data_IF_323875288425
#
_entry.id   IF_323875288425
#
_cell.length_a   1.000
_cell.length_b   1.000
_cell.length_c   1.000
_cell.angle_alpha   90.00
_cell.angle_beta   90.00
_cell.angle_gamma   90.00
#
_symmetry.space_group_name_H-M   'P 1'
#
loop_
_entity.id
_entity.type
_entity.pdbx_description
1 polymer ?
#
# COMPACT_ATOMS: atom_id res chain seq x y z
N UNK A 1 3.21 -22.63 -3.38
CA UNK A 1 2.11 -23.01 -4.18
C UNK A 1 1.51 -21.60 -5.17
N UNK A 2 1.98 -21.54 -6.21
CA UNK A 2 1.61 -20.90 -7.58
C UNK A 2 0.35 -19.79 -6.88
N UNK A 3 0.42 -18.47 -6.05
CA UNK A 3 -0.40 -17.43 -5.82
C UNK A 3 -1.49 -16.96 -6.72
N UNK A 4 -2.72 -16.52 -7.24
CA UNK A 4 -3.33 -16.16 -7.98
C UNK A 4 -2.77 -14.90 -7.81
N UNK A 5 -2.70 -14.40 -8.97
CA UNK A 5 -2.01 -12.64 -10.00
C UNK A 5 -3.21 -11.88 -9.94
N UNK A 6 -4.63 -12.68 -9.41
CA UNK A 6 -5.37 -11.56 -9.16
C UNK A 6 -6.28 -11.45 -8.17
N UNK A 7 -7.27 -10.63 -7.86
CA UNK A 7 -8.18 -11.07 -7.06
C UNK A 7 -9.58 -10.68 -7.39
N UNK A 8 -10.43 -11.37 -7.00
CA UNK A 8 -11.74 -11.68 -7.36
C UNK A 8 -12.77 -10.42 -7.36
N UNK A 9 -13.27 -9.71 -7.46
CA UNK A 9 -14.63 -8.59 -6.94
C UNK A 9 -15.85 -9.01 -8.14
N UNK A 10 -16.83 -9.29 -6.91
CA UNK A 10 -18.22 -9.17 -7.51
C UNK A 10 -18.36 -7.71 -8.45
N UNK A 11 -18.62 -7.80 -9.84
CA UNK A 11 -19.03 -6.47 -9.96
C UNK A 11 -20.41 -6.97 -11.54
N UNK A 12 -21.51 -6.48 -10.98
CA UNK A 12 -22.88 -6.21 -11.93
C UNK A 12 -22.86 -7.39 -13.08
N UNK A 13 -23.27 -8.70 -12.50
CA UNK A 13 -23.78 -9.81 -13.11
C UNK A 13 -22.54 -10.36 -13.73
N UNK A 14 -20.97 -10.02 -13.37
CA UNK A 14 -20.13 -11.37 -13.47
C UNK A 14 -18.92 -11.04 -12.58
N UNK A 15 -17.97 -11.82 -12.52
CA UNK A 15 -16.50 -11.58 -11.52
C UNK A 15 -15.41 -10.61 -12.01
N UNK A 16 -15.13 -9.81 -11.56
CA UNK A 16 -13.91 -8.99 -12.26
C UNK A 16 -12.70 -9.67 -11.21
N UNK A 17 -11.66 -9.33 -11.97
CA UNK A 17 -10.64 -9.55 -11.65
C UNK A 17 -8.98 -8.52 -11.08
N UNK A 18 -9.19 -8.25 -10.41
CA UNK A 18 -8.45 -6.94 -10.22
C UNK A 18 -6.94 -7.96 -9.94
N UNK A 19 -5.82 -7.35 -11.17
CA UNK A 19 -4.64 -7.71 -11.12
C UNK A 19 -4.04 -7.27 -10.06
N UNK A 20 -2.90 -8.23 -10.19
CA UNK A 20 -1.78 -7.87 -9.00
C UNK A 20 -0.38 -7.70 -10.04
N UNK A 21 -0.45 -8.21 -11.59
CA UNK A 21 0.77 -8.43 -12.02
C UNK A 21 1.05 -7.05 -12.98
N UNK A 22 0.23 -6.12 -12.93
CA UNK A 22 0.68 -4.58 -13.88
C UNK A 22 1.71 -3.77 -12.52
N UNK A 23 2.07 -4.08 -11.42
CA UNK A 23 2.75 -3.58 -10.74
C UNK A 23 4.03 -4.37 -10.92
N UNK A 24 4.88 -5.73 -11.71
CA UNK A 24 5.78 -6.38 -11.65
C UNK A 24 6.66 -5.21 -12.74
N UNK A 25 8.31 -5.46 -11.96
CA UNK A 25 9.54 -4.71 -12.82
C UNK A 25 9.64 -3.57 -13.21
N UNK A 26 8.66 -2.85 -13.90
CA UNK A 26 8.81 -1.86 -14.88
C UNK A 26 8.24 -0.86 -14.29
N UNK A 27 6.86 -0.67 -13.66
CA UNK A 27 6.48 0.66 -13.17
C UNK A 27 6.24 0.58 -11.64
N UNK A 28 7.17 1.72 -11.23
CA UNK A 28 6.91 2.20 -9.26
C UNK A 28 5.34 3.36 -10.14
N UNK A 29 5.15 3.49 -9.18
CA UNK A 29 4.19 4.41 -9.44
C UNK A 29 5.39 5.91 -9.42
N UNK A 30 4.88 6.60 -10.48
CA UNK A 30 6.31 7.83 -10.58
C UNK A 30 5.24 8.75 -9.50
N UNK A 31 5.77 9.89 -9.07
CA UNK A 31 4.77 10.98 -8.41
C UNK A 31 3.97 11.79 -9.46
N UNK A 32 4.11 11.63 -11.15
CA UNK A 32 3.52 12.89 -11.97
C UNK A 32 3.05 11.54 -13.01
N UNK A 33 1.18 11.64 -12.20
CA UNK A 33 0.36 11.64 -13.22
C UNK A 33 0.91 12.87 -13.90
N UNK A 34 0.81 12.76 -15.72
CA UNK A 34 0.02 11.86 -16.08
C UNK A 34 0.41 11.20 -17.71
N UNK A 35 1.43 10.23 -17.26
CA UNK A 35 2.05 9.50 -18.59
C UNK A 35 1.45 8.23 -19.09
N UNK A 36 -0.12 7.71 -18.55
CA UNK A 36 -0.92 6.66 -18.63
C UNK A 36 -2.10 7.06 -18.71
N UNK A 37 -2.73 8.24 -19.23
CA UNK A 37 -4.20 8.42 -19.28
C UNK A 37 -5.25 7.81 -19.94
N UNK A 38 -4.08 7.20 -21.24
CA UNK A 38 -4.94 6.30 -22.79
C UNK A 38 -4.29 4.93 -22.29
N UNK A 39 -4.49 3.75 -21.99
CA UNK A 39 -4.00 2.84 -22.54
C UNK A 39 -4.09 2.47 -24.45
N UNK A 40 -2.66 2.87 -24.97
CA UNK A 40 -2.13 2.74 -25.90
C UNK A 40 -2.70 1.31 -26.59
N UNK A 41 -2.36 0.32 -25.96
CA UNK A 41 -2.68 -1.26 -26.64
C UNK A 41 -4.38 -1.57 -26.70
N UNK A 42 -5.28 -0.80 -25.97
CA UNK A 42 -6.51 -1.31 -26.45
C UNK A 42 -7.41 0.70 -27.42
N UNK A 43 -6.23 1.04 -27.92
CA UNK A 43 -7.00 1.87 -28.94
C UNK A 43 -7.35 0.91 -30.17
N UNK A 44 -8.59 1.54 -30.45
CA UNK A 44 -8.94 1.02 -31.90
C UNK A 44 -8.51 1.66 -32.62
N UNK A 45 -8.00 0.65 -33.67
CA UNK A 45 -7.60 1.36 -35.36
C UNK A 45 -8.46 1.67 -36.65
N UNK A 46 -8.41 2.37 -37.63
CA UNK A 46 -9.52 2.41 -38.22
C UNK A 46 -10.33 1.49 -38.76
N UNK A 47 -9.62 -0.04 -39.32
CA UNK A 47 -10.25 -0.76 -39.50
C UNK A 47 -10.82 -2.02 -38.38
N UNK A 48 -11.14 -0.97 -37.24
CA UNK A 48 -11.51 -1.70 -36.68
C UNK A 48 -10.64 -2.71 -35.39
N UNK A 49 -9.58 -2.97 -35.50
CA UNK A 49 -8.19 -3.86 -34.42
C UNK A 49 -7.60 -2.50 -33.57
N UNK A 50 -7.54 -3.30 -32.30
CA UNK A 50 -6.89 -3.16 -31.38
C UNK A 50 -5.23 -2.69 -31.74
N UNK A 51 -4.63 -1.67 -30.92
CA UNK A 51 -3.22 -1.60 -30.88
C UNK A 51 -2.66 -2.74 -30.63
N UNK A 52 -3.39 -3.70 -29.92
CA UNK A 52 -2.77 -4.91 -29.39
C UNK A 52 -2.90 -6.16 -29.97
N UNK A 53 -3.99 -6.37 -30.61
CA UNK A 53 -4.43 -7.29 -31.52
C UNK A 53 -3.26 -7.20 -32.61
N UNK A 54 -3.30 -5.73 -33.59
CA UNK A 54 -2.53 -5.09 -34.55
C UNK A 54 -0.81 -6.02 -34.30
N UNK A 55 -0.12 -5.40 -33.24
CA UNK A 55 1.08 -5.92 -32.79
C UNK A 55 1.48 -7.38 -32.75
N UNK A 56 0.63 -7.84 -32.12
CA UNK A 56 0.54 -9.55 -32.05
C UNK A 56 0.59 -10.19 -33.55
N UNK A 57 -0.68 -9.30 -34.42
CA UNK A 57 -0.74 -9.88 -35.65
C UNK A 57 0.59 -9.95 -36.76
N UNK A 58 1.03 -8.92 -36.04
CA UNK A 58 2.00 -8.10 -36.93
C UNK A 58 3.61 -9.02 -36.70
N UNK A 59 3.81 -9.62 -35.15
CA UNK A 59 4.44 -10.23 -34.53
C UNK A 59 4.48 -11.98 -35.14
N UNK A 60 3.48 -12.49 -35.18
CA UNK A 60 2.82 -13.51 -35.74
C UNK A 60 3.63 -13.78 -37.40
N UNK A 61 3.11 -12.96 -38.06
CA UNK A 61 3.65 -12.72 -39.91
C UNK A 61 5.20 -12.45 -39.62
N UNK A 62 5.89 -11.51 -38.95
CA UNK A 62 7.11 -11.44 -39.13
C UNK A 62 7.88 -13.23 -38.38
N UNK A 63 7.58 -13.89 -37.52
CA UNK A 63 7.96 -15.35 -37.08
C UNK A 63 8.04 -16.08 -38.02
N UNK A 64 6.99 -15.96 -38.88
CA UNK A 64 6.87 -17.05 -40.27
C UNK A 64 7.58 -16.59 -41.43
N UNK A 65 8.52 -15.12 -41.19
CA UNK A 65 9.19 -15.19 -42.36
C UNK A 65 10.81 -14.56 -42.56
N UNK A 66 11.43 -14.88 -41.15
CA UNK A 66 12.41 -14.73 -40.63
C UNK A 66 13.22 -15.47 -40.03
N UNK A 67 13.87 -16.15 -40.48
CA UNK A 67 14.89 -17.78 -39.97
C UNK A 67 15.80 -16.86 -39.10
N UNK A 68 16.45 -15.50 -38.85
CA UNK A 68 17.41 -15.20 -38.02
C UNK A 68 17.06 -13.73 -38.15
N UNK A 69 17.23 -12.36 -37.43
CA UNK A 69 17.87 -11.33 -37.16
C UNK A 69 17.17 -10.32 -36.55
N UNK A 70 17.53 -10.19 -35.09
CA UNK A 70 17.05 -9.42 -33.93
C UNK A 70 16.92 -7.82 -34.67
N UNK A 71 16.74 -7.47 -35.64
CA UNK A 71 15.43 -5.80 -36.00
C UNK A 71 14.44 -5.93 -34.67
N UNK A 72 15.01 -4.39 -33.99
CA UNK A 72 14.09 -4.01 -33.05
C UNK A 72 12.65 -3.63 -33.30
N UNK A 73 11.79 -4.57 -32.66
CA UNK A 73 10.84 -5.41 -32.47
C UNK A 73 9.90 -4.00 -32.61
N UNK A 74 10.25 -2.59 -32.50
CA UNK A 74 9.67 -1.42 -32.43
C UNK A 74 9.67 -1.32 -33.87
N UNK A 75 11.19 -1.46 -34.61
CA UNK A 75 10.87 -0.76 -36.26
C UNK A 75 10.17 -1.96 -37.19
N UNK A 76 10.19 -2.92 -36.82
CA UNK A 76 8.72 -3.85 -37.53
C UNK A 76 7.94 -3.70 -37.20
N UNK A 77 7.30 -3.22 -35.96
CA UNK A 77 5.54 -2.68 -35.68
C UNK A 77 5.98 -1.29 -36.75
N UNK A 78 6.99 -0.45 -36.59
CA UNK A 78 6.30 0.70 -37.28
C UNK A 78 6.31 0.50 -39.00
N UNK A 79 7.29 -0.34 -39.57
CA UNK A 79 7.26 -0.41 -41.03
C UNK A 79 6.13 -1.30 -40.95
N UNK A 80 5.03 -2.52 -40.36
CA UNK A 80 3.67 -2.41 -40.62
C UNK A 80 2.71 -1.91 -40.57
N UNK A 81 3.02 -1.32 -39.58
CA UNK A 81 1.96 0.62 -39.84
C UNK A 81 2.06 0.97 -40.62
N UNK A 82 3.26 1.70 -41.14
CA UNK A 82 3.09 2.62 -42.08
C UNK A 82 3.18 1.83 -43.60
N UNK A 83 3.03 0.23 -43.72
CA UNK A 83 2.45 -0.03 -44.99
C UNK A 83 1.07 0.05 -45.10
N UNK A 84 0.10 -0.29 -43.84
CA UNK A 84 -1.23 -0.38 -43.76
C UNK A 84 -2.26 0.93 -43.66
N UNK A 85 -1.18 1.71 -42.25
CA UNK A 85 -1.65 3.02 -41.94
C UNK A 85 -1.02 4.34 -42.70
N UNK A 86 -0.05 4.11 -43.35
CA UNK A 86 0.88 5.04 -44.02
C UNK A 86 1.85 6.08 -43.04
N UNK A 87 1.67 5.64 -41.79
CA UNK A 87 2.26 6.37 -40.86
C UNK A 87 2.92 5.40 -39.80
N UNK A 88 4.00 5.64 -38.93
CA UNK A 88 4.98 5.01 -37.75
C UNK A 88 3.75 4.62 -36.78
N UNK A 89 4.16 3.57 -35.79
CA UNK A 89 2.85 3.06 -34.94
C UNK A 89 2.96 4.38 -33.77
N UNK A 90 3.50 4.63 -34.07
CA UNK A 90 3.75 5.49 -32.64
C UNK A 90 3.53 7.00 -33.12
N UNK A 91 3.42 7.39 -34.18
CA UNK A 91 2.29 8.29 -34.31
C UNK A 91 1.44 8.90 -34.78
N UNK A 92 0.84 6.97 -35.42
CA UNK A 92 -0.70 6.60 -35.46
C UNK A 92 -0.87 6.48 -34.01
N UNK A 93 -0.30 6.25 -32.85
CA UNK A 93 -0.96 6.32 -31.06
C UNK A 93 -0.98 7.43 -30.73
N UNK A 94 -0.50 8.19 -31.24
CA UNK A 94 -0.38 9.62 -30.65
C UNK A 94 -1.69 10.66 -31.30
N UNK A 95 -2.14 10.22 -32.66
CA UNK A 95 -3.05 10.67 -32.97
C UNK A 95 -4.37 10.37 -32.36
N UNK A 96 -4.36 8.91 -32.30
CA UNK A 96 -5.94 8.38 -31.95
C UNK A 96 -6.04 8.67 -30.00
N UNK A 97 -4.63 8.85 -29.49
CA UNK A 97 -5.29 9.31 -28.04
C UNK A 97 -4.85 10.58 -28.05
N UNK A 98 -4.79 12.03 -29.16
CA UNK A 98 -5.28 13.03 -28.92
C UNK A 98 -6.60 13.12 -29.44
N UNK A 99 -7.27 12.54 -30.26
CA UNK A 99 -8.88 12.22 -30.95
C UNK A 99 -9.89 12.20 -29.34
N UNK A 100 -9.11 10.90 -29.34
CA UNK A 100 -9.72 10.25 -27.52
C UNK A 100 -9.65 11.35 -26.19
N UNK A 101 -8.94 12.45 -26.03
CA UNK A 101 -8.62 13.10 -25.01
C UNK A 101 -9.47 14.44 -25.61
N UNK A 102 -9.86 14.54 -26.62
CA UNK A 102 -10.69 15.59 -27.23
C UNK A 102 -12.43 15.11 -26.64
N UNK A 103 -12.30 13.66 -27.36
CA UNK A 103 -14.01 13.09 -26.94
C UNK A 103 -13.76 13.05 -25.37
N UNK A 104 -13.15 12.71 -25.07
CA UNK A 104 -13.34 12.37 -23.68
C UNK A 104 -13.21 13.66 -22.41
N UNK A 105 -12.80 15.12 -23.53
CA UNK A 105 -12.95 16.65 -22.92
C UNK A 105 -14.52 16.83 -23.06
N UNK A 106 -15.11 16.48 -24.21
CA UNK A 106 -16.40 16.85 -24.79
C UNK A 106 -17.47 16.23 -23.83
N UNK A 107 -17.02 14.74 -23.68
CA UNK A 107 -18.18 14.44 -22.71
C UNK A 107 -18.09 14.92 -21.38
N UNK A 108 -16.78 15.34 -20.98
CA UNK A 108 -16.74 15.76 -19.57
C UNK A 108 -17.53 16.75 -19.20
N UNK A 109 -17.29 17.71 -20.58
CA UNK A 109 -18.36 19.21 -20.11
C UNK A 109 -19.84 18.87 -20.74
N UNK A 110 -20.34 17.81 -20.69
CA UNK A 110 -21.40 17.35 -21.50
C UNK A 110 -22.51 17.93 -21.00
N UNK A 111 -23.96 19.26 -20.88
CA UNK A 111 -24.60 19.54 -19.90
C UNK A 111 -26.05 18.28 -19.95
N UNK A 112 -25.94 17.13 -21.12
CA UNK A 112 -26.95 16.41 -20.95
C UNK A 112 -26.02 15.04 -19.98
N UNK A 113 -27.23 14.77 -18.69
CA UNK A 113 -26.76 13.29 -18.07
C UNK A 113 -26.11 12.13 -19.48
N UNK A 114 -26.92 12.10 -19.80
CA UNK A 114 -27.23 10.83 -20.38
C UNK A 114 -26.34 11.03 -22.03
N UNK A 115 -25.78 12.11 -22.28
CA UNK A 115 -24.91 12.21 -23.18
C UNK A 115 -23.39 12.14 -22.12
N UNK A 116 -23.10 12.82 -21.39
CA UNK A 116 -21.93 12.73 -20.60
C UNK A 116 -21.66 11.06 -20.30
N UNK A 117 -22.58 10.22 -19.85
CA UNK A 117 -22.61 9.02 -19.18
C UNK A 117 -22.04 8.19 -20.67
N UNK A 118 -22.88 8.23 -21.93
CA UNK A 118 -22.69 7.53 -23.13
C UNK A 118 -21.29 8.15 -23.68
N UNK A 119 -21.00 9.57 -23.85
CA UNK A 119 -19.27 9.71 -23.95
C UNK A 119 -18.21 9.04 -22.85
N UNK A 120 -18.37 9.22 -21.90
CA UNK A 120 -17.83 8.56 -20.74
C UNK A 120 -17.60 6.67 -21.20
N UNK A 121 -18.58 6.49 -21.08
CA UNK A 121 -18.35 5.43 -21.25
C UNK A 121 -17.54 4.82 -22.81
N UNK A 122 -17.89 5.34 -23.95
CA UNK A 122 -17.26 5.07 -25.11
C UNK A 122 -16.45 5.50 -25.03
N UNK A 123 -15.55 6.66 -24.28
CA UNK A 123 -13.76 6.65 -23.68
C UNK A 123 -13.58 5.79 -23.08
N UNK A 124 -14.11 5.32 -21.79
CA UNK A 124 -13.53 4.08 -21.39
C UNK A 124 -13.64 2.65 -21.99
N UNK A 125 -14.38 2.55 -22.90
CA UNK A 125 -13.90 1.04 -23.86
C UNK A 125 -13.38 1.54 -24.80
N UNK A 126 -12.46 2.36 -24.46
CA UNK A 126 -11.16 2.89 -25.62
C UNK A 126 -10.01 3.17 -25.17
N UNK A 127 -9.92 2.41 -23.57
CA UNK A 127 -8.97 2.74 -22.84
C UNK A 127 -8.43 3.68 -21.99
N UNK A 128 -9.59 5.17 -21.71
CA UNK A 128 -9.28 6.26 -21.24
C UNK A 128 -9.50 5.78 -20.01
N UNK A 129 -7.95 5.98 -18.91
CA UNK A 129 -8.32 5.63 -17.47
C UNK A 129 -9.34 6.99 -16.57
N UNK A 130 -8.76 8.07 -16.86
CA UNK A 130 -9.94 8.95 -16.14
C UNK A 130 -11.27 8.55 -16.81
N UNK A 131 -11.37 8.55 -17.92
CA UNK A 131 -13.21 8.52 -18.21
C UNK A 131 -13.94 6.94 -17.23
N UNK A 132 -12.94 6.46 -17.31
CA UNK A 132 -13.44 4.52 -16.06
C UNK A 132 -13.72 5.70 -14.70
N UNK A 133 -12.52 5.82 -14.26
CA UNK A 133 -12.96 6.52 -12.99
C UNK A 133 -14.28 7.61 -12.99
N UNK A 134 -14.44 8.79 -13.59
CA UNK A 134 -15.47 9.41 -13.61
C UNK A 134 -16.51 9.24 -13.73
N UNK A 135 -17.17 7.89 -14.79
CA UNK A 135 -18.04 7.30 -14.73
C UNK A 135 -18.47 6.54 -13.97
N UNK A 136 -17.21 5.95 -13.41
CA UNK A 136 -17.46 5.17 -11.65
C UNK A 136 -17.79 6.19 -10.51
N UNK A 137 -17.68 6.99 -10.88
CA UNK A 137 -18.07 8.13 -9.63
C UNK A 137 -19.45 8.77 -9.89
N UNK A 138 -19.92 9.37 -11.08
CA UNK A 138 -21.02 9.77 -11.95
C UNK A 138 -21.92 8.14 -11.49
N UNK A 139 -21.94 7.31 -11.90
CA UNK A 139 -22.46 5.80 -11.21
C UNK A 139 -22.81 5.55 -9.89
N UNK A 140 -22.02 5.74 -8.88
CA UNK A 140 -21.63 6.01 -7.67
C UNK A 140 -22.70 6.74 -7.04
N UNK A 141 -22.59 8.06 -7.04
CA UNK A 141 -23.03 9.00 -6.85
C UNK A 141 -25.24 8.68 -7.11
N UNK A 142 -25.04 7.82 -8.10
CA UNK A 142 -26.61 7.51 -8.46
C UNK A 142 -27.03 6.24 -7.79
N UNK A 143 -26.37 5.74 -6.95
CA UNK A 143 -26.23 4.08 -6.50
C UNK A 143 -25.96 3.49 -7.47
N UNK A 144 -25.82 3.48 -8.80
CA UNK A 144 -25.75 2.44 -9.06
C UNK A 144 -24.47 1.29 -8.84
N UNK A 145 -24.63 0.12 -8.67
CA UNK A 145 -24.13 -1.19 -8.93
C UNK A 145 -22.56 -1.56 -10.09
N UNK A 146 -22.97 -0.82 -11.17
CA UNK A 146 -22.19 -0.96 -12.39
C UNK A 146 -21.09 -0.05 -12.09
N UNK A 147 -20.93 1.04 -10.90
CA UNK A 147 -19.62 1.79 -10.54
C UNK A 147 -18.33 1.31 -10.43
N UNK A 148 -18.51 -0.36 -9.62
CA UNK A 148 -17.70 -1.31 -9.27
C UNK A 148 -16.74 -1.66 -10.43
N UNK A 149 -18.01 -1.90 -11.75
CA UNK A 149 -16.74 -2.85 -12.96
C UNK A 149 -16.08 -1.19 -13.12
N UNK A 150 -16.36 -0.07 -13.41
CA UNK A 150 -15.48 0.85 -13.74
C UNK A 150 -14.56 1.40 -12.83
N UNK A 151 -14.75 1.24 -11.87
CA UNK A 151 -13.54 1.66 -10.61
C UNK A 151 -12.44 0.22 -10.94
N UNK A 152 -12.51 -0.72 -11.21
CA UNK A 152 -11.74 -1.66 -11.41
C UNK A 152 -11.24 -1.81 -12.31
N UNK A 153 -11.75 -1.50 -13.39
CA UNK A 153 -10.63 -1.41 -14.71
C UNK A 153 -10.05 0.33 -14.89
N UNK A 154 -10.58 0.76 -14.11
CA UNK A 154 -9.53 1.90 -13.83
C UNK A 154 -8.43 1.62 -13.01
N UNK A 155 -8.50 0.34 -12.10
CA UNK A 155 -7.17 -0.27 -11.75
C UNK A 155 -6.52 -0.77 -12.41
N UNK A 156 -6.82 -1.70 -12.86
CA UNK A 156 -6.73 -2.60 -13.87
C UNK A 156 -5.94 -1.50 -15.33
N UNK A 157 -6.01 -0.47 -15.39
CA UNK A 157 -5.47 0.80 -16.21
C UNK A 157 -4.34 1.48 -15.12
N UNK A 158 -4.22 1.24 -14.01
CA UNK A 158 -3.96 2.19 -13.21
C UNK A 158 -3.80 3.28 -12.41
N UNK A 159 -4.80 3.67 -12.85
CA UNK A 159 -5.76 4.71 -12.04
C UNK A 159 -5.35 4.37 -10.24
N UNK A 160 -4.47 5.36 -10.00
CA UNK A 160 -4.15 5.45 -8.30
C UNK A 160 -4.92 5.87 -7.29
N UNK A 161 -6.21 6.09 -7.97
CA UNK A 161 -7.08 6.10 -6.90
C UNK A 161 -8.44 5.12 -6.80
N UNK A 162 -8.38 4.48 -7.79
CA UNK A 162 -9.85 3.73 -8.25
C UNK A 162 -9.72 2.51 -7.15
N UNK A 163 -9.09 2.18 -6.21
CA UNK A 163 -9.20 0.66 -5.37
C UNK A 163 -9.46 1.90 -4.22
N UNK A 164 -9.25 2.96 -3.87
CA UNK A 164 -10.34 3.58 -2.74
C UNK A 164 -11.04 3.42 -3.07
N UNK A 165 -11.85 4.64 -4.27
CA UNK A 165 -13.13 5.00 -4.84
C UNK A 165 -13.95 3.36 -4.66
N UNK A 166 -13.25 1.93 -5.19
CA UNK A 166 -13.88 0.54 -4.69
C UNK A 166 -14.12 0.25 -3.49
N UNK A 167 -12.89 0.45 -2.44
CA UNK A 167 -13.08 0.44 -1.66
C UNK A 167 -14.08 0.56 -0.57
N UNK A 168 -15.03 2.20 -0.34
CA UNK A 168 -15.35 3.01 -0.08
C UNK A 168 -16.84 2.58 -0.67
N UNK A 169 -17.39 2.00 -2.04
CA UNK A 169 -18.24 1.37 -2.79
C UNK A 169 -18.83 0.40 -1.64
N UNK A 170 -17.82 -0.68 -1.68
CA UNK A 170 -18.03 -1.88 -1.14
C UNK A 170 -18.69 -1.73 0.64
N UNK A 171 -18.02 -0.92 1.17
CA UNK A 171 -18.53 0.04 2.60
C UNK A 171 -19.70 0.16 2.59
N UNK A 172 -20.24 0.88 1.62
CA UNK A 172 -21.61 2.11 1.35
C UNK A 172 -22.76 0.60 1.30
N UNK A 173 -22.09 -0.70 0.22
CA UNK A 173 -22.62 -1.82 0.08
C UNK A 173 -22.71 -2.52 1.00
N UNK A 174 -22.07 -2.59 2.54
CA UNK A 174 -22.38 -3.54 3.70
C UNK A 174 -21.62 -4.23 3.35
N UNK A 175 -20.34 -4.33 2.29
CA UNK A 175 -19.33 -5.71 1.90
C UNK A 175 -18.12 -5.03 2.38
N UNK A 176 -17.77 -5.45 3.58
CA UNK A 176 -16.85 -5.04 4.63
C UNK A 176 -15.49 -5.57 4.31
N UNK A 177 -15.62 -7.31 4.57
CA UNK A 177 -14.38 -7.99 4.38
C UNK A 177 -13.82 -7.78 2.41
N UNK A 178 -14.74 -7.44 1.68
CA UNK A 178 -14.75 -6.88 0.26
C UNK A 178 -13.59 -5.94 0.40
N UNK A 179 -14.15 -4.56 0.73
CA UNK A 179 -13.27 -3.40 0.96
C UNK A 179 -12.21 -3.33 1.32
N UNK A 180 -11.79 -4.24 2.48
CA UNK A 180 -10.75 -4.76 3.45
C UNK A 180 -9.80 -5.30 2.55
N UNK A 181 -10.06 -6.03 2.09
CA UNK A 181 -9.79 -7.18 0.22
C UNK A 181 -8.81 -6.04 -0.29
N UNK A 182 -9.73 -5.02 -0.80
CA UNK A 182 -9.17 -3.98 -1.51
C UNK A 182 -8.50 -2.85 -1.79
N UNK A 183 -8.48 -2.65 -0.47
CA UNK A 183 -7.58 -1.45 0.31
C UNK A 183 -6.25 -2.50 0.59
N UNK A 184 -6.20 -3.23 1.12
CA UNK A 184 -5.27 -4.64 1.43
C UNK A 184 -4.26 -4.71 -0.10
N UNK A 185 -5.48 -4.91 -1.28
CA UNK A 185 -4.45 -4.88 -2.64
C UNK A 185 -3.76 -3.51 -2.86
N UNK A 186 -4.69 -2.68 -2.67
CA UNK A 186 -4.30 -1.08 -2.82
C UNK A 186 -2.97 -0.85 -2.48
N UNK A 187 -2.49 -1.28 -0.60
CA UNK A 187 -1.76 -1.43 0.13
C UNK A 187 -0.37 -2.03 -0.25
N UNK A 188 -0.57 -3.76 -0.75
CA UNK A 188 0.55 -4.06 -1.59
C UNK A 188 0.93 -3.86 -2.94
N UNK A 189 -0.04 -3.27 -3.52
CA UNK A 189 0.19 -2.73 -4.74
C UNK A 189 1.13 -1.16 -4.95
N UNK A 190 1.34 -0.54 -3.83
CA UNK A 190 2.36 1.04 -3.62
C UNK A 190 1.25 1.99 -2.78
N UNK A 191 -0.11 1.84 -3.11
CA UNK A 191 -0.54 2.71 -2.62
C UNK A 191 -0.71 3.43 -1.66
N UNK A 192 -0.20 4.18 -0.87
CA UNK A 192 0.10 5.44 -0.37
C UNK A 192 -1.69 6.11 0.52
N UNK A 193 -2.73 5.71 -0.55
CA UNK A 193 -4.05 6.49 0.12
C UNK A 193 -4.95 5.12 0.69
N UNK A 194 -4.30 4.07 0.05
CA UNK A 194 -4.87 2.64 0.66
C UNK A 194 -4.41 2.58 1.61
N UNK A 195 -3.30 2.48 1.95
CA UNK A 195 -2.53 2.51 3.34
C UNK A 195 -3.16 3.38 4.10
N UNK A 196 -2.75 4.62 4.07
CA UNK A 196 -3.73 5.35 5.02
C UNK A 196 -5.24 5.34 5.47
N UNK A 197 -6.16 4.83 4.43
CA UNK A 197 -7.15 4.61 4.55
C UNK A 197 -7.02 3.35 5.63
N UNK A 198 -6.68 2.54 5.66
CA UNK A 198 -6.22 1.32 6.54
C UNK A 198 -6.03 1.69 7.82
N UNK A 199 -5.08 2.36 8.17
CA UNK A 199 -4.26 3.09 9.50
C UNK A 199 -5.45 3.66 9.46
N UNK A 200 -6.26 4.56 9.24
CA UNK A 200 -7.57 5.73 9.73
C UNK A 200 -8.72 4.87 9.98
N UNK A 201 -8.91 3.66 9.33
CA UNK A 201 -9.96 2.35 10.00
C UNK A 201 -9.50 2.50 11.34
N UNK A 202 -8.25 1.92 11.36
CA UNK A 202 -7.36 1.05 12.78
C UNK A 202 -7.90 2.03 13.67
N UNK A 203 -7.23 3.37 13.69
CA UNK A 203 -6.93 4.62 14.54
C UNK A 203 -8.64 4.65 14.79
N UNK A 204 -9.79 5.25 14.00
CA UNK A 204 -10.91 5.83 14.66
C UNK A 204 -11.88 4.59 14.82
N UNK A 205 -11.65 3.44 14.00
CA UNK A 205 -13.24 2.56 14.01
C UNK A 205 -12.31 0.90 13.93
N UNK A 206 -11.05 0.51 15.36
CA UNK A 206 -10.94 -0.93 15.12
C UNK A 206 -11.60 -1.92 15.17
N UNK A 207 -12.81 -1.59 15.29
CA UNK A 207 -14.09 -2.69 15.89
C UNK A 207 -14.62 -3.24 14.74
N UNK A 208 -14.70 -2.30 13.49
CA UNK A 208 -14.89 -2.47 12.07
C UNK A 208 -13.77 -3.80 11.18
N UNK A 209 -12.95 -3.81 12.23
CA UNK A 209 -12.24 -5.01 11.87
C UNK A 209 -12.25 -6.18 12.43
N UNK A 210 -13.14 -6.02 13.53
CA UNK A 210 -13.59 -7.26 13.92
C UNK A 210 -14.50 -8.24 13.56
N UNK A 211 -15.41 -7.78 12.52
CA UNK A 211 -16.27 -8.20 11.64
C UNK A 211 -15.44 -9.83 11.04
N UNK A 212 -16.11 -10.87 10.97
CA UNK A 212 -15.82 -12.15 10.59
C UNK A 212 -15.05 -11.93 9.22
N UNK A 213 -15.73 -11.30 8.18
CA UNK A 213 -15.57 -11.03 6.72
C UNK A 213 -13.78 -10.18 6.52
N UNK A 214 -13.74 -9.01 7.35
CA UNK A 214 -12.62 -8.14 7.72
C UNK A 214 -11.57 -9.09 8.15
N UNK A 215 -11.82 -10.00 9.34
CA UNK A 215 -10.87 -11.09 9.74
C UNK A 215 -10.40 -11.96 8.98
N UNK A 216 -11.14 -12.32 8.40
CA UNK A 216 -10.90 -13.44 7.14
C UNK A 216 -9.67 -12.66 5.87
N UNK A 217 -10.66 -11.55 5.46
CA UNK A 217 -9.37 -10.74 4.39
C UNK A 217 -8.34 -10.62 4.98
N UNK A 218 -7.74 -10.01 6.27
CA UNK A 218 -6.37 -9.73 6.77
C UNK A 218 -5.89 -10.98 7.07
N UNK A 219 -6.51 -12.43 7.27
CA UNK A 219 -5.92 -13.79 7.09
C UNK A 219 -5.17 -14.22 6.23
N UNK A 220 -6.10 -13.72 5.01
CA UNK A 220 -5.60 -14.06 3.41
C UNK A 220 -4.61 -13.51 3.75
N UNK A 221 -4.42 -12.08 3.54
CA UNK A 221 -3.51 -11.35 3.02
C UNK A 221 -2.01 -11.72 4.05
N UNK A 222 -2.59 -12.17 5.30
CA UNK A 222 -1.31 -12.31 6.22
C UNK A 222 -0.47 -13.32 5.39
N UNK A 223 -1.17 -14.49 4.84
CA UNK A 223 -1.03 -15.50 3.75
C UNK A 223 -0.28 -15.50 2.31
N UNK A 224 -0.34 -14.22 2.40
CA UNK A 224 0.71 -13.62 1.49
C UNK A 224 1.63 -12.83 2.01
N UNK A 225 2.25 -12.87 3.11
CA UNK A 225 3.16 -12.16 3.69
C UNK A 225 3.14 -10.51 3.82
N UNK A 226 1.71 -10.46 3.90
CA UNK A 226 1.92 -8.96 3.36
C UNK A 226 2.05 -8.12 5.15
N UNK A 227 2.86 -7.47 5.40
CA UNK A 227 3.73 -6.75 6.69
C UNK A 227 2.08 -5.86 6.79
N UNK A 228 1.48 -5.16 6.30
CA UNK A 228 0.22 -4.38 6.74
C UNK A 228 -0.75 -5.09 7.47
N UNK A 229 -1.21 -6.52 6.66
CA UNK A 229 -2.08 -7.05 7.07
C UNK A 229 -1.35 -7.98 8.62
N UNK A 230 -0.19 -8.28 8.51
CA UNK A 230 0.26 -8.97 10.33
C UNK A 230 0.08 -7.37 10.76
N UNK A 231 0.59 -6.82 10.67
CA UNK A 231 0.36 -5.67 11.55
C UNK A 231 -1.47 -4.91 11.50
N UNK A 232 -2.13 -4.98 10.97
CA UNK A 232 -3.02 -4.56 11.21
C UNK A 232 -4.22 -6.19 12.09
N UNK A 233 -4.05 -7.06 11.60
CA UNK A 233 -4.10 -8.37 11.90
C UNK A 233 -3.81 -8.23 13.79
N UNK A 234 -2.52 -8.08 14.04
CA UNK A 234 -1.61 -7.70 15.34
C UNK A 234 -2.81 -7.13 16.48
N UNK A 235 -2.84 -5.91 15.50
CA UNK A 235 -3.11 -4.67 16.13
C UNK A 235 -4.29 -5.64 17.09
N UNK A 236 -5.71 -5.78 16.13
CA UNK A 236 -7.33 -6.18 16.31
C UNK A 236 -7.06 -6.73 17.09
N UNK A 237 -6.12 -8.42 17.58
CA UNK A 237 -5.85 -9.07 18.38
C UNK A 237 -5.25 -8.64 19.36
N UNK A 238 -4.71 -7.55 19.25
CA UNK A 238 -4.00 -7.17 20.59
C UNK A 238 -5.11 -6.28 21.36
N UNK A 239 -5.63 -5.60 20.46
CA UNK A 239 -6.68 -4.82 21.13
C UNK A 239 -8.14 -4.44 21.08
N UNK A 240 -8.60 -5.65 19.98
CA UNK A 240 -10.19 -5.58 19.71
C UNK A 240 -10.69 -6.72 20.84
N UNK A 241 -12.17 -5.62 21.11
CA UNK A 241 -12.92 -6.50 22.65
C UNK A 241 -13.19 -7.50 21.83
N UNK A 242 -13.96 -8.06 20.55
CA UNK A 242 -14.55 -9.72 20.54
C UNK A 242 -13.51 -10.44 20.15
N UNK A 243 -12.36 -10.37 19.23
CA UNK A 243 -11.25 -11.46 19.20
C UNK A 243 -10.26 -11.29 19.35
N UNK A 244 -10.17 -10.73 20.95
CA UNK A 244 -8.59 -10.49 21.73
C UNK A 244 -8.20 -12.00 21.70
N UNK A 245 -7.16 -12.23 21.21
CA UNK A 245 -5.76 -13.13 21.17
C UNK A 245 -4.61 -12.59 21.87
N UNK A 246 -4.39 -12.15 22.29
CA UNK A 246 -2.75 -11.59 23.02
C UNK A 246 -1.69 -12.23 22.08
N UNK A 247 -1.68 -13.54 22.61
CA UNK A 247 -0.34 -14.47 21.81
C UNK A 247 -0.28 -14.17 20.64
N UNK A 248 -1.26 -14.19 20.05
CA UNK A 248 -1.48 -14.74 18.61
C UNK A 248 -0.83 -13.07 17.88
N UNK A 249 -1.71 -12.12 18.65
CA UNK A 249 -1.34 -10.57 18.63
C UNK A 249 -0.25 -10.31 18.72
N UNK A 250 0.86 -10.33 19.29
CA UNK A 250 2.32 -10.37 19.78
C UNK A 250 3.01 -11.03 18.42
N UNK A 251 2.55 -12.29 18.59
CA UNK A 251 3.59 -13.00 17.29
C UNK A 251 3.54 -12.48 15.58
N UNK A 252 2.06 -11.65 15.49
CA UNK A 252 2.18 -11.12 14.11
C UNK A 252 2.60 -9.94 14.02
N UNK A 253 2.69 -9.01 15.32
CA UNK A 253 3.37 -7.28 15.61
C UNK A 253 5.06 -8.05 15.33
N UNK A 254 5.69 -9.32 15.99
CA UNK A 254 6.78 -9.22 16.17
C UNK A 254 7.43 -9.70 14.60
N UNK A 255 6.27 -10.75 13.82
CA UNK A 255 6.43 -10.97 12.50
C UNK A 255 6.72 -9.88 11.36
N UNK A 256 6.02 -9.02 11.81
CA UNK A 256 6.10 -7.75 11.24
C UNK A 256 7.33 -6.70 11.32
N UNK A 257 7.40 -7.00 12.23
CA UNK A 257 8.59 -6.41 12.80
C UNK A 257 9.75 -7.03 12.84
N UNK A 258 9.90 -8.41 12.32
CA UNK A 258 11.18 -9.30 11.46
C UNK A 258 11.48 -8.78 9.91
N UNK A 259 10.65 -8.35 9.49
CA UNK A 259 10.70 -7.65 7.54
C UNK A 259 12.03 -7.00 7.72
N UNK A 260 12.89 -6.84 7.24
CA UNK A 260 13.99 -5.87 6.98
C UNK A 260 13.73 -4.61 7.49
N UNK A 261 14.28 -3.82 7.95
CA UNK A 261 14.36 -2.19 7.91
C UNK A 261 14.60 -1.40 6.40
N UNK A 262 13.89 -0.79 5.71
CA UNK A 262 13.96 0.26 4.84
C UNK A 262 15.03 1.24 5.34
N UNK A 263 16.17 1.04 4.93
CA UNK A 263 17.54 1.92 4.98
C UNK A 263 17.11 3.45 3.58
N UNK A 264 17.30 4.56 4.56
CA UNK A 264 17.33 5.55 4.10
C UNK A 264 18.53 5.66 2.96
N UNK A 265 18.26 5.84 1.78
CA UNK A 265 19.19 5.21 1.05
C UNK A 265 18.57 4.74 0.14
N UNK A 266 18.17 3.80 -0.09
CA UNK A 266 17.08 2.83 -0.72
C UNK A 266 16.35 3.86 -1.53
N UNK A 267 16.38 4.65 -2.50
CA UNK A 267 15.53 6.10 -2.86
C UNK A 267 15.14 5.19 -4.26
N UNK A 268 13.30 4.65 -3.78
CA UNK A 268 12.53 3.87 -5.16
C UNK A 268 12.45 2.24 -4.90
N UNK A 269 13.87 1.55 -4.36
CA UNK A 269 14.40 -0.12 -4.36
C UNK A 269 13.65 -0.29 -3.51
N UNK A 270 12.34 -1.09 -2.21
CA UNK A 270 12.65 -2.47 -1.80
C UNK A 270 10.72 -3.06 -1.26
N UNK A 271 11.49 -4.28 -2.50
CA UNK A 271 9.92 -5.08 -2.21
C UNK A 271 9.43 -5.16 -0.80
N UNK A 272 7.79 -5.32 -0.62
CA UNK A 272 7.32 -5.42 0.28
C UNK A 272 7.02 -7.17 0.41
N UNK A 273 6.90 -8.28 -0.66
CA UNK A 273 7.05 -9.20 -0.22
C UNK A 273 8.01 -9.85 -1.12
N UNK A 274 8.58 -11.40 -1.52
CA UNK A 274 9.36 -12.08 -2.09
C UNK A 274 8.66 -11.75 -3.44
N UNK A 275 9.64 -10.79 -4.34
CA UNK A 275 9.60 -10.93 -5.64
C UNK A 275 8.65 -9.35 -5.79
N UNK A 276 8.19 -8.78 -5.01
CA UNK A 276 7.32 -7.47 -5.01
C UNK A 276 8.15 -6.11 -5.92
N UNK A 277 7.51 -5.32 -5.90
CA UNK A 277 8.09 -4.21 -6.31
C UNK A 277 7.63 -2.77 -5.12
N UNK A 278 9.14 -1.82 -5.67
CA UNK A 278 9.09 -0.98 -5.21
C UNK A 278 8.37 0.27 -4.49
N UNK A 279 8.22 0.85 -3.00
CA UNK A 279 6.95 1.37 -2.47
C UNK A 279 7.98 3.13 -2.00
N UNK A 280 6.94 3.99 -2.02
CA UNK A 280 7.49 5.22 -1.08
C UNK A 280 7.78 5.22 0.21
N UNK A 281 8.57 5.56 0.44
CA UNK A 281 9.96 5.80 1.56
C UNK A 281 8.99 6.56 2.43
N UNK A 282 8.14 7.33 2.36
CA UNK A 282 7.71 7.62 3.53
C UNK A 282 6.65 7.17 4.30
N UNK A 283 5.40 6.46 3.90
CA UNK A 283 4.05 5.99 4.05
C UNK A 283 4.57 4.67 5.12
N UNK A 284 6.12 4.02 4.76
CA UNK A 284 6.18 3.08 5.16
C UNK A 284 7.02 2.95 5.99
N UNK A 285 7.75 4.13 6.38
CA UNK A 285 9.12 4.66 7.76
C UNK A 285 7.68 4.99 8.53
N UNK A 286 6.73 5.22 8.74
CA UNK A 286 5.52 5.71 9.46
C UNK A 286 4.68 4.36 9.68
N UNK A 287 4.68 3.06 8.98
CA UNK A 287 4.15 2.30 9.23
C UNK A 287 4.95 1.51 10.27
N UNK A 288 6.15 1.61 9.78
CA UNK A 288 7.35 0.74 10.55
C UNK A 288 7.13 1.40 11.76
N UNK A 289 7.45 2.44 11.96
CA UNK A 289 6.72 3.39 13.92
C UNK A 289 5.95 2.59 14.74
N UNK A 290 5.12 2.51 13.78
CA UNK A 290 3.69 2.05 14.64
C UNK A 290 4.06 0.71 14.83
N UNK A 291 4.70 -0.12 14.14
CA UNK A 291 4.91 -1.76 14.34
C UNK A 291 6.19 -1.50 15.37
N UNK A 292 7.23 -0.45 15.42
CA UNK A 292 8.13 -0.67 16.43
C UNK A 292 7.28 -0.28 17.96
N UNK A 293 6.71 1.05 17.61
CA UNK A 293 5.94 1.45 19.21
C UNK A 293 5.17 0.06 19.73
N UNK A 294 4.46 -0.80 19.12
CA UNK A 294 3.80 -1.86 19.46
C UNK A 294 4.36 -3.01 20.05
N UNK A 295 5.44 -3.21 19.14
CA UNK A 295 6.42 -4.42 20.07
C UNK A 295 7.01 -3.86 20.94
N UNK A 296 7.71 -2.53 20.95
CA UNK A 296 8.59 -1.66 22.14
C UNK A 296 6.86 -2.50 23.38
N UNK A 297 5.83 -2.05 23.33
CA UNK A 297 4.54 -2.66 24.74
C UNK A 297 5.00 -3.82 24.84
N UNK A 298 4.92 -4.66 23.70
CA UNK A 298 5.21 -5.71 24.07
C UNK A 298 6.40 -6.86 24.93
N UNK A 299 7.47 -5.88 24.12
CA UNK A 299 8.62 -6.52 24.82
C UNK A 299 8.67 -5.74 26.68
N UNK A 300 7.97 -4.50 26.59
CA UNK A 300 8.25 -3.91 28.10
C UNK A 300 7.31 -4.28 29.07
N UNK A 301 6.17 -5.35 28.29
CA UNK A 301 5.01 -6.32 29.21
C UNK A 301 5.94 -7.35 29.69
N UNK A 302 6.62 -8.44 28.54
CA UNK A 302 7.40 -9.26 29.06
C UNK A 302 8.79 -9.13 29.83
N UNK A 303 9.62 -8.54 29.69
CA UNK A 303 10.77 -8.00 30.34
C UNK A 303 10.52 -7.24 30.83
N UNK A 304 10.00 -6.33 31.16
CA UNK A 304 10.00 -4.74 32.24
C UNK A 304 10.27 -5.71 34.01
N UNK A 305 9.17 -7.07 34.14
CA UNK A 305 9.20 -7.14 34.99
C UNK A 305 10.75 -8.46 35.54
N UNK A 306 11.30 -9.02 34.54
CA UNK A 306 12.32 -9.55 34.64
C UNK A 306 13.68 -8.39 34.95
N UNK A 307 13.52 -7.20 33.53
CA UNK A 307 14.68 -6.48 33.98
C UNK A 307 14.62 -5.57 35.47
N UNK A 308 13.46 -5.37 36.02
CA UNK A 308 13.21 -4.97 37.21
C UNK A 308 13.74 -5.68 38.23
N UNK A 309 13.51 -7.18 38.24
CA UNK A 309 13.90 -8.40 39.35
C UNK A 309 16.03 -8.06 39.08
N UNK A 310 16.45 -7.76 37.66
CA UNK A 310 17.70 -8.09 38.00
C UNK A 310 18.48 -6.84 38.12
N UNK A 311 17.61 -6.11 38.15
CA UNK A 311 18.16 -3.99 38.45
C UNK A 311 18.56 -4.34 39.77
N UNK A 312 17.43 -4.90 40.81
CA UNK A 312 17.19 -4.91 41.49
C UNK A 312 18.16 -5.66 42.48
N UNK A 313 19.46 -6.45 41.99
CA UNK A 313 20.55 -7.43 42.57
C UNK A 313 21.64 -6.54 42.46
N UNK A 314 22.17 -5.83 41.47
CA UNK A 314 22.70 -4.55 41.56
C UNK A 314 23.07 -3.69 42.57
N UNK A 315 24.12 -3.47 43.19
CA UNK A 315 24.57 -2.67 44.44
C UNK A 315 23.71 -1.22 44.36
N UNK A 316 24.18 -0.55 45.41
CA UNK A 316 23.44 0.54 45.49
C UNK A 316 24.75 1.50 45.12
N UNK A 317 25.74 1.43 44.84
CA UNK A 317 26.66 1.84 44.62
C UNK A 317 27.05 2.97 43.20
N UNK A 318 27.33 3.77 42.75
CA UNK A 318 27.70 4.71 41.92
C UNK A 318 28.96 4.79 41.38
N UNK A 319 29.51 3.29 40.97
CA UNK A 319 30.64 2.62 40.61
C UNK A 319 30.92 2.86 38.87
N UNK A 320 31.48 2.56 38.59
CA UNK A 320 31.82 2.49 36.94
C UNK A 320 31.37 0.30 36.74
N UNK A 321 31.90 0.34 37.56
CA UNK A 321 31.30 -1.53 37.33
C UNK A 321 29.49 -1.55 37.52
N UNK A 322 28.99 -1.24 38.31
CA UNK A 322 27.45 -0.97 38.55
C UNK A 322 26.82 -0.44 37.15
N UNK A 323 27.09 0.83 37.21
CA UNK A 323 26.88 1.25 35.92
C UNK A 323 26.97 0.83 34.17
N UNK A 324 28.08 0.17 34.33
CA UNK A 324 28.60 -1.06 32.86
C UNK A 324 27.50 -2.43 33.25
N UNK A 325 27.33 -2.70 34.22
CA UNK A 325 26.11 -3.92 34.68
C UNK A 325 25.09 -3.49 34.58
N UNK A 326 24.54 -2.07 34.58
CA UNK A 326 23.13 -1.67 34.39
C UNK A 326 22.84 -1.66 32.89
N UNK A 327 24.29 -1.27 32.00
CA UNK A 327 23.82 -1.05 30.78
C UNK A 327 23.75 -2.00 29.79
N UNK A 328 24.82 -3.12 30.80
CA UNK A 328 24.37 -4.71 29.85
C UNK A 328 22.62 -5.18 29.97
N UNK A 329 22.69 -5.29 31.49
CA UNK A 329 21.08 -5.19 31.33
C UNK A 329 19.79 -3.98 30.34
N UNK A 330 20.35 -3.30 30.53
CA UNK A 330 19.63 -2.91 29.44
C UNK A 330 19.77 -2.92 27.76
N UNK A 331 20.51 -3.52 27.71
CA UNK A 331 21.35 -3.82 26.06
C UNK A 331 20.37 -5.41 26.03
N UNK A 332 20.06 -6.01 27.13
CA UNK A 332 19.95 -7.50 26.98
C UNK A 332 18.60 -7.81 27.06
N UNK A 333 17.71 -6.62 27.90
CA UNK A 333 15.99 -6.42 28.37
C UNK A 333 15.69 -5.28 27.37
N UNK A 334 16.20 -4.75 26.14
CA UNK A 334 15.77 -4.03 25.20
C UNK A 334 16.44 -4.32 23.95
N UNK A 335 15.75 -5.43 23.47
CA UNK A 335 16.30 -5.96 21.95
C UNK A 335 15.22 -5.24 21.41
N UNK A 336 15.94 -4.40 20.76
CA UNK A 336 15.92 -3.40 19.93
C UNK A 336 16.06 -4.01 18.76
N UNK A 337 15.17 -4.01 17.38
CA UNK A 337 15.15 -4.52 15.99
C UNK A 337 16.23 -3.38 15.76
N UNK A 338 16.81 -3.54 14.63
CA UNK A 338 17.87 -2.79 13.68
C UNK A 338 17.55 -1.65 13.02
N UNK A 339 15.87 -1.58 13.71
CA UNK A 339 14.98 -0.44 12.79
C UNK A 339 15.15 0.16 14.46
N UNK A 340 14.50 0.17 15.63
CA UNK A 340 14.69 0.65 16.37
C UNK A 340 15.82 1.02 17.19
N UNK A 341 17.26 0.54 16.96
CA UNK A 341 18.19 0.91 17.88
C UNK A 341 19.01 2.28 16.62
N UNK A 342 18.40 2.18 15.53
CA UNK A 342 19.30 3.82 14.64
C UNK A 342 18.03 4.95 15.19
N UNK A 343 17.02 4.77 15.96
CA UNK A 343 16.17 6.06 16.29
C UNK A 343 16.58 6.10 17.84
N UNK A 344 16.57 5.33 18.75
CA UNK A 344 17.22 5.18 19.90
C UNK A 344 18.25 5.44 20.14
N UNK A 345 19.55 5.24 19.22
CA UNK A 345 20.92 5.59 18.88
C UNK A 345 21.39 7.26 18.53
N UNK A 346 19.78 7.15 17.56
CA UNK A 346 20.24 8.92 17.60
C UNK A 346 19.25 9.67 18.70
N UNK A 347 18.20 9.63 19.60
CA UNK A 347 17.70 10.23 20.19
C UNK A 347 18.65 10.78 21.41
N UNK A 348 19.01 9.44 22.11
CA UNK A 348 20.01 8.82 23.35
C UNK A 348 21.37 9.50 22.29
N UNK A 349 21.88 9.43 21.43
CA UNK A 349 23.26 10.49 20.78
C UNK A 349 22.74 12.25 20.85
N UNK A 350 21.52 12.35 20.67
CA UNK A 350 21.05 13.77 20.74
C UNK A 350 21.28 14.29 22.11
N UNK A 351 19.90 13.17 23.05
CA UNK A 351 20.43 13.53 24.47
C UNK A 351 21.57 13.51 25.45
N UNK A 352 22.32 12.52 24.79
CA UNK A 352 23.55 12.35 25.75
C UNK A 352 24.74 13.79 25.03
N UNK A 353 24.29 13.88 24.02
CA UNK A 353 25.06 15.62 23.42
C UNK A 353 24.66 16.71 24.10
N UNK A 354 23.43 16.88 24.50
CA UNK A 354 22.77 17.86 25.09
C UNK A 354 23.03 17.57 26.84
N UNK A 355 23.27 16.50 27.63
CA UNK A 355 23.46 16.50 28.71
C UNK A 355 24.39 15.71 29.17
N UNK A 356 25.77 15.73 28.63
CA UNK A 356 26.74 14.81 28.72
C UNK A 356 27.64 15.10 30.09
N UNK A 357 26.86 16.13 30.94
CA UNK A 357 27.94 16.58 32.36
C UNK A 357 26.65 16.65 33.36
N UNK A 358 25.53 16.05 33.36
CA UNK A 358 24.82 16.33 34.06
C UNK A 358 25.07 14.56 34.98
N UNK A 359 24.20 15.24 36.73
CA UNK A 359 24.68 13.64 37.51
C UNK A 359 23.56 13.03 37.17
N UNK A 360 23.64 11.89 37.72
CA UNK A 360 22.54 10.73 37.79
C UNK A 360 21.92 11.12 38.49
N UNK A 361 20.92 11.57 39.01
CA UNK A 361 19.99 11.89 40.00
C UNK A 361 18.61 11.44 39.54
N UNK A 362 17.61 11.45 41.04
CA UNK A 362 16.46 10.67 40.29
C UNK A 362 15.49 10.87 39.76
N UNK A 363 15.73 12.75 39.36
CA UNK A 363 15.17 13.13 38.47
C UNK A 363 15.49 12.94 36.65
N UNK A 364 16.48 12.49 36.76
CA UNK A 364 17.63 11.99 35.41
C UNK A 364 16.92 10.91 35.41
N UNK A 365 16.97 10.26 36.33
CA UNK A 365 16.25 8.78 36.61
C UNK A 365 14.24 8.93 35.64
N UNK A 366 13.79 9.40 36.36
CA UNK A 366 12.28 10.17 36.09
C UNK A 366 12.41 10.60 34.37
N UNK A 367 13.40 11.36 34.55
CA UNK A 367 13.05 12.10 32.47
C UNK A 367 13.26 10.81 31.83
N UNK A 368 14.60 9.94 32.19
CA UNK A 368 14.93 8.47 31.34
C UNK A 368 13.95 7.65 31.55
N UNK A 369 13.36 7.86 32.40
CA UNK A 369 11.63 6.83 32.26
C UNK A 369 10.63 7.35 31.24
N UNK A 370 10.86 9.11 31.18
CA UNK A 370 10.23 9.95 30.63
C UNK A 370 10.52 9.93 28.83
N UNK A 371 11.49 9.28 29.05
CA UNK A 371 12.16 9.17 27.07
C UNK A 371 11.70 7.82 26.92
N UNK A 372 11.78 7.12 27.81
CA UNK A 372 10.95 5.91 27.15
C UNK A 372 9.25 6.29 27.07
N UNK A 373 8.83 7.11 26.51
CA UNK A 373 7.24 7.35 25.97
C UNK A 373 6.75 7.05 26.78
N UNK A 374 6.14 8.14 27.10
CA UNK A 374 4.85 8.71 28.24
C UNK A 374 3.68 7.47 27.49
N UNK A 375 2.68 6.73 28.11
CA UNK A 375 1.71 6.14 27.40
C UNK A 375 0.77 7.60 27.49
N UNK A 376 0.18 8.48 26.40
CA UNK A 376 -0.85 9.14 26.15
C UNK A 376 -2.04 8.53 25.79
N UNK A 377 -2.27 7.51 27.06
CA UNK A 377 -3.72 6.86 26.94
C UNK A 377 -3.98 6.79 28.51
N UNK A 378 -4.23 7.98 28.37
CA UNK A 378 -5.86 8.19 29.88
C UNK A 378 -6.82 9.17 29.38
N UNK A 379 -7.66 8.74 29.97
CA UNK A 379 -8.83 9.45 29.46
C UNK A 379 -8.84 10.69 29.85
N UNK A 380 -9.14 11.69 29.69
CA UNK A 380 -9.72 12.43 30.46
C UNK A 380 -10.73 12.51 30.64
N UNK A 381 -11.40 11.74 31.93
CA UNK A 381 -12.31 11.64 32.69
C UNK A 381 -12.86 13.36 33.49
N UNK A 382 -14.09 13.78 33.28
CA UNK A 382 -14.58 15.41 33.49
C UNK A 382 -13.84 15.87 34.92
N UNK A 383 -14.03 17.30 34.80
CA UNK A 383 -14.12 17.87 36.05
C UNK A 383 -15.07 19.27 35.65
N UNK A 384 -16.17 19.24 36.27
CA UNK A 384 -17.33 19.89 36.14
C UNK A 384 -16.40 21.31 36.68
N UNK A 385 -17.18 22.42 35.80
CA UNK A 385 -17.71 23.80 36.64
C UNK A 385 -18.64 24.29 35.91
#
# INVERSE_FOLDING_TARGET
MAHAKSLAVPAFGHVLQLSFDKYSDKHVAAPSYPSAEICGDLLVLADGRTVATFKAEALGAINTQTGSSRSKLSELHDQASQREFGKPLAALIHEHKEALRQRYAAAHVARDRAAQVDGLRACARLGHVQANMDLGRLLDAERNPECVHFFGEAHNLRHPGSLLELSKTLFKAGVAGQAVRVLLLGAFCGSFICVQALLAIRQQRLHRFEDPACLEALEEACAYDSIHAKYLLGCVLLHGESCRDEARGSALIRAAAAVKPFRGGDKGKVPLVAGGKKFHAGTLAHLEQLIDIELHAINSKELGPKFVAEVAKLGSDTGEATRTAFMELVQEFNPATERMTRRFDKQVGDWLADNADEPVDEAKLERMKALALPDEDAPKEGGHE
#
